data_IF_959282384233
#
_entry.id   IF_959282384233
#
_cell.length_a   1.000
_cell.length_b   1.000
_cell.length_c   1.000
_cell.angle_alpha   90.00
_cell.angle_beta   90.00
_cell.angle_gamma   90.00
#
_symmetry.space_group_name_H-M   'P 1'
#
loop_
_entity.id
_entity.type
_entity.pdbx_description
1 polymer ?
#
# COMPACT_ATOMS: atom_id res chain seq x y z
N UNK A 1 14.97 17.57 -8.76
CA UNK A 1 14.15 16.47 -9.19
C UNK A 1 14.65 15.33 -8.94
N UNK A 2 15.71 14.57 -8.82
CA UNK A 2 16.08 13.16 -8.28
C UNK A 2 15.19 12.34 -6.94
N UNK A 3 14.97 13.13 -5.91
CA UNK A 3 14.32 13.42 -4.92
C UNK A 3 12.31 13.05 -5.20
N UNK A 4 12.58 13.90 -6.00
CA UNK A 4 10.88 14.35 -6.28
C UNK A 4 10.44 12.87 -7.37
N UNK A 5 11.16 12.16 -8.51
CA UNK A 5 10.73 11.31 -9.44
C UNK A 5 10.98 9.94 -8.12
N UNK A 6 11.99 10.03 -7.45
CA UNK A 6 11.80 8.82 -6.41
C UNK A 6 10.72 8.35 -5.61
N UNK A 7 10.51 9.79 -4.98
CA UNK A 7 8.98 9.51 -3.92
C UNK A 7 7.67 8.99 -4.82
N UNK A 8 7.59 9.60 -6.06
CA UNK A 8 6.42 8.76 -6.73
C UNK A 8 6.73 7.71 -6.94
N UNK A 9 8.28 7.36 -7.55
CA UNK A 9 8.50 5.90 -7.89
C UNK A 9 8.06 5.04 -6.83
N UNK A 10 8.49 5.44 -5.15
CA UNK A 10 8.49 4.55 -4.17
C UNK A 10 7.05 4.79 -3.74
N UNK A 11 6.00 5.61 -4.03
CA UNK A 11 4.56 5.45 -3.96
C UNK A 11 4.31 4.81 -4.98
N UNK A 12 4.15 4.82 -6.15
CA UNK A 12 3.72 4.26 -7.50
C UNK A 12 3.92 2.44 -6.47
N UNK A 13 5.42 2.19 -6.48
CA UNK A 13 5.64 0.57 -6.00
C UNK A 13 5.15 -0.21 -4.84
N UNK A 14 4.93 1.28 -3.72
CA UNK A 14 4.26 0.93 -2.40
C UNK A 14 2.94 0.19 -3.17
N UNK A 15 1.80 1.02 -3.79
CA UNK A 15 0.68 0.94 -3.91
C UNK A 15 0.53 -0.68 -5.29
N UNK A 16 1.25 -0.70 -5.85
CA UNK A 16 1.30 -1.57 -6.54
C UNK A 16 1.73 -3.18 -5.26
N UNK A 17 2.48 -3.00 -4.86
CA UNK A 17 2.80 -4.20 -3.67
C UNK A 17 1.60 -4.30 -2.66
N UNK A 18 1.58 -3.37 -2.60
CA UNK A 18 -0.23 -3.93 -1.30
C UNK A 18 -1.29 -4.16 -1.81
N UNK A 19 -1.50 -3.51 -3.49
CA UNK A 19 -2.50 -4.53 -4.53
C UNK A 19 -2.15 -6.16 -4.73
N UNK A 20 -1.14 -5.82 -4.50
CA UNK A 20 -0.52 -7.43 -5.19
C UNK A 20 -0.88 -8.40 -3.83
N UNK A 21 -0.47 -8.03 -2.50
CA UNK A 21 -1.11 -8.73 -1.09
C UNK A 21 -2.23 -8.50 -1.29
N UNK A 22 -2.83 -7.23 -1.20
CA UNK A 22 -4.24 -6.86 -0.30
C UNK A 22 -5.17 -7.54 -1.70
N UNK A 23 -5.17 -7.54 -2.93
CA UNK A 23 -6.32 -8.46 -3.96
C UNK A 23 -6.43 -9.32 -2.95
N UNK A 24 -5.43 -10.58 -2.89
CA UNK A 24 -5.70 -12.29 -2.85
C UNK A 24 -6.36 -12.38 -1.17
N UNK A 25 -5.92 -11.11 -0.26
CA UNK A 25 -6.14 -11.49 1.36
C UNK A 25 -7.62 -10.85 0.97
N UNK A 26 -8.18 -9.74 0.30
CA UNK A 26 -9.73 -9.50 0.23
C UNK A 26 -10.20 -10.62 0.00
N UNK A 27 -9.51 -11.25 -1.38
CA UNK A 27 -10.42 -11.88 -1.71
C UNK A 27 -10.45 -13.70 -0.88
N UNK A 28 -9.44 -14.04 -0.20
CA UNK A 28 -9.54 -15.02 0.37
C UNK A 28 -10.76 -14.80 1.47
N UNK A 29 -10.45 -13.86 2.23
CA UNK A 29 -11.67 -12.85 3.44
C UNK A 29 -12.93 -12.72 2.88
N UNK A 30 -13.43 -12.74 1.79
CA UNK A 30 -14.68 -12.35 1.33
C UNK A 30 -15.15 -13.61 1.08
N UNK A 31 -14.47 -14.51 0.80
CA UNK A 31 -14.72 -16.56 0.82
C UNK A 31 -14.76 -17.05 1.70
N UNK A 32 -15.00 -16.73 2.97
CA UNK A 32 -14.67 -17.52 4.22
C UNK A 32 -16.33 -16.95 5.06
N UNK A 33 -16.55 -18.09 6.15
CA UNK A 33 -17.45 -17.80 6.39
C UNK A 33 -17.95 -16.32 7.14
N UNK A 34 -19.48 -16.19 7.59
CA UNK A 34 -19.14 -15.08 7.88
C UNK A 34 -18.55 -14.84 10.03
N UNK A 35 -17.99 -16.50 10.28
CA UNK A 35 -17.40 -16.16 11.75
C UNK A 35 -16.37 -16.00 11.57
N UNK A 36 -15.43 -16.70 10.59
CA UNK A 36 -14.09 -17.12 10.27
C UNK A 36 -13.90 -15.25 9.80
N UNK A 37 -14.46 -14.72 8.57
CA UNK A 37 -14.23 -13.30 8.27
C UNK A 37 -14.05 -12.34 9.08
N UNK A 38 -14.90 -12.53 10.09
CA UNK A 38 -14.83 -11.31 11.40
C UNK A 38 -13.59 -11.50 11.91
N UNK A 39 -13.00 -12.33 12.26
CA UNK A 39 -11.45 -12.89 12.99
C UNK A 39 -10.52 -11.83 11.54
N UNK A 40 -10.54 -12.40 10.92
CA UNK A 40 -9.61 -11.89 9.84
C UNK A 40 -10.03 -10.48 9.34
N UNK A 41 -11.09 -9.67 9.63
CA UNK A 41 -10.93 -8.27 9.35
C UNK A 41 -10.64 -7.53 11.15
N UNK A 42 -11.10 -8.33 12.15
CA UNK A 42 -9.92 -7.71 13.52
C UNK A 42 -8.58 -8.45 13.18
N UNK A 43 -8.27 -9.12 12.71
CA UNK A 43 -6.57 -9.33 12.42
C UNK A 43 -6.21 -8.38 11.49
N UNK A 44 -6.68 -8.06 10.20
CA UNK A 44 -6.12 -6.91 9.52
C UNK A 44 -6.14 -5.26 10.24
N UNK A 45 -7.35 -5.59 10.83
CA UNK A 45 -7.84 -3.63 11.73
C UNK A 45 -6.41 -3.16 12.95
N UNK A 46 -5.79 -4.42 13.32
CA UNK A 46 -4.99 -4.28 14.44
C UNK A 46 -3.92 -3.40 14.57
N UNK A 47 -3.17 -3.67 13.08
CA UNK A 47 -2.00 -2.05 13.02
C UNK A 47 -2.92 -0.99 13.17
N UNK A 48 -4.10 -0.69 13.17
CA UNK A 48 -4.84 0.46 12.94
C UNK A 48 -4.78 0.98 14.35
N UNK A 49 -4.79 0.41 15.97
CA UNK A 49 -5.04 0.52 17.04
C UNK A 49 -3.29 1.00 17.71
N UNK A 50 -2.43 0.66 16.72
CA UNK A 50 -0.89 1.16 17.05
C UNK A 50 -1.13 2.13 16.88
N UNK A 51 0.09 2.65 17.48
CA UNK A 51 0.81 4.37 16.93
C UNK A 51 1.73 4.04 15.43
N UNK A 52 1.67 4.46 14.64
CA UNK A 52 2.58 4.84 13.29
C UNK A 52 4.16 4.42 13.96
N UNK A 53 4.62 5.38 14.92
CA UNK A 53 6.34 5.10 15.07
C UNK A 53 6.70 3.89 15.78
N UNK A 54 5.80 3.20 16.66
CA UNK A 54 5.97 2.13 17.15
C UNK A 54 5.90 0.85 16.41
N UNK A 55 4.48 1.00 15.17
CA UNK A 55 4.76 0.04 14.31
C UNK A 55 6.47 0.32 13.03
N UNK A 56 6.47 1.36 12.50
CA UNK A 56 7.62 1.61 12.28
C UNK A 56 9.00 1.42 12.68
N UNK A 57 9.23 1.47 14.38
CA UNK A 57 10.25 0.67 15.19
C UNK A 57 10.21 -0.48 14.96
N UNK A 58 8.97 -1.17 15.02
CA UNK A 58 9.16 -2.73 15.16
C UNK A 58 9.40 -3.08 13.67
N UNK A 59 8.97 -2.61 13.21
CA UNK A 59 9.50 -3.22 11.55
C UNK A 59 11.51 -2.73 11.50
N UNK A 60 11.86 -1.62 11.82
CA UNK A 60 13.12 -1.28 11.84
C UNK A 60 13.79 -2.65 12.79
N UNK A 61 13.41 -2.97 14.03
CA UNK A 61 13.94 -4.42 14.80
C UNK A 61 14.33 -5.69 14.24
N UNK A 62 12.67 -5.93 13.34
CA UNK A 62 12.92 -7.05 12.48
C UNK A 62 13.90 -7.26 11.32
N UNK A 63 14.07 -5.55 10.75
CA UNK A 63 14.90 -5.72 9.27
C UNK A 63 16.12 -5.58 9.44
N UNK A 64 16.72 -4.85 10.44
CA UNK A 64 17.84 -4.50 11.46
C UNK A 64 19.39 -6.00 11.20
N UNK A 65 20.36 -5.55 10.93
CA UNK A 65 21.45 -6.71 10.68
C UNK A 65 21.68 -7.94 11.62
N UNK A 66 20.97 -7.49 12.78
CA UNK A 66 20.92 -8.01 14.30
C UNK A 66 19.72 -8.68 14.39
N UNK A 67 18.29 -8.11 13.45
CA UNK A 67 17.20 -8.28 13.48
C UNK A 67 16.55 -9.95 13.14
N UNK A 68 15.11 -10.07 13.43
CA UNK A 68 14.83 -11.70 13.71
C UNK A 68 14.92 -11.83 12.06
N UNK A 69 14.89 -11.23 10.56
CA UNK A 69 15.04 -11.38 10.28
C UNK A 69 16.19 -12.51 9.53
N UNK A 70 17.25 -11.67 9.39
CA UNK A 70 18.60 -12.19 9.62
C UNK A 70 18.89 -13.28 10.62
N UNK A 71 18.84 -13.07 11.77
CA UNK A 71 19.16 -14.19 12.56
C UNK A 71 18.39 -15.59 12.05
N UNK A 72 17.03 -15.91 11.67
CA UNK A 72 16.64 -17.02 11.01
C UNK A 72 16.92 -17.34 9.99
N UNK A 73 17.41 -16.59 9.17
CA UNK A 73 18.07 -16.66 7.71
C UNK A 73 19.50 -17.62 7.96
N UNK A 74 20.49 -16.95 8.84
CA UNK A 74 21.60 -17.35 9.00
C UNK A 74 21.58 -18.51 9.80
N UNK A 75 20.12 -18.96 10.60
CA UNK A 75 20.52 -20.14 11.40
C UNK A 75 19.45 -21.53 10.78
N UNK A 76 19.24 -21.18 9.45
CA UNK A 76 18.72 -22.01 8.51
C UNK A 76 19.72 -22.18 7.86
N UNK A 77 21.16 -21.22 7.60
CA UNK A 77 21.94 -21.90 6.70
C UNK A 77 21.71 -21.02 4.98
N UNK A 78 20.50 -20.14 4.73
CA UNK A 78 20.06 -19.66 3.72
C UNK A 78 21.18 -18.52 3.05
N UNK A 79 21.80 -17.79 4.24
CA UNK A 79 23.02 -16.74 3.83
C UNK A 79 24.04 -17.24 4.77
N UNK A 80 25.22 -16.84 4.77
CA UNK A 80 26.43 -16.73 5.48
C UNK A 80 26.46 -15.47 6.74
N UNK A 81 26.05 -14.43 6.16
CA UNK A 81 26.19 -13.00 6.28
C UNK A 81 24.67 -12.50 6.31
N UNK A 82 24.84 -11.70 7.89
CA UNK A 82 23.26 -10.77 7.52
C UNK A 82 23.10 -10.07 5.97
N UNK A 83 21.80 -9.95 5.84
CA UNK A 83 21.72 -9.18 4.51
C UNK A 83 21.06 -7.48 4.78
N UNK A 84 22.16 -6.65 4.38
CA UNK A 84 21.67 -5.60 4.56
C UNK A 84 20.82 -4.99 4.07
N UNK A 85 19.20 -4.86 4.46
CA UNK A 85 17.97 -4.37 4.28
C UNK A 85 17.99 -2.94 4.88
N UNK A 86 18.46 -2.39 6.35
CA UNK A 86 18.16 -1.31 6.32
C UNK A 86 19.09 -0.27 5.82
N UNK A 87 18.43 1.42 5.72
CA UNK A 87 19.32 2.24 5.28
C UNK A 87 19.05 2.14 3.78
N UNK A 88 18.16 1.41 2.99
CA UNK A 88 18.02 0.94 1.60
C UNK A 88 16.12 1.68 1.42
N UNK A 89 16.17 1.75 0.04
CA UNK A 89 14.96 1.60 -0.65
C UNK A 89 13.69 0.62 -0.66
N UNK A 90 14.28 -0.61 -0.33
CA UNK A 90 13.29 -1.94 0.11
C UNK A 90 13.16 -2.10 1.78
N UNK A 91 13.48 -1.40 2.54
CA UNK A 91 13.50 -1.35 3.67
C UNK A 91 12.59 0.09 3.87
N UNK A 92 12.57 1.14 2.92
CA UNK A 92 11.40 1.75 3.27
C UNK A 92 10.07 1.13 2.64
N UNK A 93 10.25 0.18 1.54
CA UNK A 93 9.09 -0.56 0.66
C UNK A 93 8.15 -1.31 1.89
N UNK A 94 9.02 -2.35 2.42
CA UNK A 94 8.58 -2.79 3.22
C UNK A 94 8.05 -1.88 4.56
N UNK A 95 8.41 -1.45 5.33
CA UNK A 95 8.00 -0.97 5.89
C UNK A 95 6.31 0.17 5.46
N UNK A 96 6.44 0.76 4.47
CA UNK A 96 5.27 1.27 3.54
C UNK A 96 4.18 0.27 3.51
N UNK A 97 4.47 -0.80 2.88
CA UNK A 97 3.39 -1.78 2.90
C UNK A 97 2.90 -2.28 3.77
N UNK A 98 3.75 -2.66 4.54
CA UNK A 98 3.21 -2.81 6.24
C UNK A 98 2.33 -1.90 6.78
N UNK A 99 2.32 -0.27 6.31
CA UNK A 99 1.90 0.61 6.88
C UNK A 99 0.46 0.64 6.43
N UNK A 100 0.60 0.48 5.25
CA UNK A 100 -0.82 0.43 4.27
C UNK A 100 -1.42 -0.46 3.52
N UNK A 101 -1.08 -1.69 3.77
CA UNK A 101 -1.55 -2.65 3.38
C UNK A 101 -3.52 -2.97 3.86
N UNK A 102 -3.51 -2.66 5.03
CA UNK A 102 -4.49 -2.50 6.10
C UNK A 102 -5.59 -1.70 4.65
N UNK A 103 -4.74 -0.27 4.48
CA UNK A 103 -5.81 0.87 3.55
C UNK A 103 -6.10 -0.02 1.92
N UNK A 104 -5.44 -0.99 1.51
CA UNK A 104 -5.48 -1.35 0.73
C UNK A 104 -6.63 -2.71 0.51
N UNK A 105 -6.39 -3.35 1.60
CA UNK A 105 -7.28 -4.75 1.77
C UNK A 105 -9.10 -4.19 1.99
N UNK A 106 -9.23 -3.24 3.20
CA UNK A 106 -10.61 -3.08 3.42
C UNK A 106 -11.19 -2.92 2.50
N UNK A 107 -11.10 -1.58 1.59
CA UNK A 107 -12.20 -1.23 -0.04
C UNK A 107 -12.18 -2.30 -0.77
N UNK A 108 -11.01 -2.99 -1.12
CA UNK A 108 -11.33 -4.01 -1.87
C UNK A 108 -12.79 -5.18 -1.11
N UNK A 109 -12.00 -5.58 -0.11
CA UNK A 109 -12.70 -6.04 0.96
C UNK A 109 -14.06 -5.75 0.72
N UNK A 110 -14.41 -4.42 0.84
CA UNK A 110 -15.76 -4.02 1.00
C UNK A 110 -16.67 -3.93 -0.58
N UNK A 111 -15.70 -4.13 -1.26
CA UNK A 111 -16.34 -4.33 -2.71
C UNK A 111 -16.63 -5.81 -3.02
N UNK A 112 -15.80 -6.65 -2.97
CA UNK A 112 -16.00 -8.35 -3.02
C UNK A 112 -16.79 -8.50 -2.52
N UNK A 113 -17.50 -8.47 -0.95
CA UNK A 113 -18.31 -9.02 -0.06
C UNK A 113 -19.67 -8.66 -0.61
N UNK A 114 -19.89 -7.58 -1.93
CA UNK A 114 -21.19 -7.10 -2.48
C UNK A 114 -21.46 -7.92 -3.90
N UNK A 115 -19.88 -8.77 -4.23
CA UNK A 115 -20.32 -9.53 -5.76
C UNK A 115 -21.06 -10.94 -4.99
N UNK A 116 -21.96 -11.16 -6.34
CA UNK A 116 -22.89 -12.51 -6.46
C UNK A 116 -22.05 -13.56 -6.76
N UNK A 117 -21.90 -14.21 -6.01
CA UNK A 117 -20.95 -15.87 -6.33
C UNK A 117 -21.88 -16.30 -7.36
N UNK A 118 -22.98 -16.09 -7.93
CA UNK A 118 -23.96 -16.85 -9.09
C UNK A 118 -22.91 -16.42 -10.24
N UNK A 119 -22.48 -15.22 -10.52
CA UNK A 119 -21.90 -14.93 -11.39
C UNK A 119 -20.62 -15.70 -11.65
N UNK A 120 -19.46 -15.71 -11.09
CA UNK A 120 -18.62 -16.83 -10.83
C UNK A 120 -18.84 -18.24 -11.05
N UNK A 121 -20.03 -18.53 -10.16
CA UNK A 121 -20.63 -20.00 -11.17
C UNK A 121 -20.96 -20.01 -12.33
N UNK A 122 -22.46 -19.23 -12.86
CA UNK A 122 -22.71 -19.36 -14.20
C UNK A 122 -21.00 -18.83 -15.33
N UNK A 123 -20.05 -18.23 -14.64
CA UNK A 123 -18.91 -18.42 -15.78
C UNK A 123 -18.19 -19.59 -15.34
N UNK A 124 -18.45 -20.45 -14.76
CA UNK A 124 -17.67 -21.82 -14.72
C UNK A 124 -18.63 -23.20 -15.74
N UNK A 125 -19.90 -22.46 -15.24
CA UNK A 125 -21.08 -22.97 -16.34
C UNK A 125 -20.76 -23.15 -17.39
N UNK A 126 -19.85 -21.83 -18.15
CA UNK A 126 -20.06 -21.78 -19.69
C UNK A 126 -18.02 -21.83 -19.70
N UNK A 127 -17.70 -23.10 -19.16
CA UNK A 127 -16.11 -23.06 -19.20
C UNK A 127 -14.81 -22.25 -18.82
N UNK A 128 -15.40 -20.94 -18.30
CA UNK A 128 -14.54 -20.20 -18.52
C UNK A 128 -13.12 -20.96 -17.10
N UNK A 129 -12.22 -20.70 -17.24
CA UNK A 129 -10.92 -20.79 -16.67
C UNK A 129 -11.13 -19.69 -15.12
N UNK A 130 -10.42 -20.25 -14.45
CA UNK A 130 -10.32 -19.36 -12.78
C UNK A 130 -9.57 -18.06 -13.26
N UNK A 131 -8.49 -17.84 -14.19
CA UNK A 131 -7.99 -16.68 -14.77
C UNK A 131 -9.04 -15.94 -14.87
N UNK A 132 -9.77 -16.56 -16.50
CA UNK A 132 -11.06 -16.12 -17.20
C UNK A 132 -12.02 -15.13 -16.23
N UNK A 133 -12.46 -16.48 -15.32
CA UNK A 133 -13.29 -15.77 -14.15
C UNK A 133 -12.96 -14.88 -13.06
N UNK A 134 -11.73 -14.74 -12.84
CA UNK A 134 -11.01 -13.45 -12.19
C UNK A 134 -10.50 -12.30 -12.73
N UNK A 135 -10.33 -11.90 -14.35
CA UNK A 135 -10.10 -11.06 -15.18
C UNK A 135 -11.30 -10.48 -15.62
N UNK A 136 -12.27 -11.54 -15.91
CA UNK A 136 -13.88 -10.65 -16.79
C UNK A 136 -14.93 -10.72 -15.70
N UNK A 137 -14.83 -11.37 -14.52
CA UNK A 137 -16.15 -11.35 -13.62
C UNK A 137 -15.38 -10.44 -12.45
N UNK A 138 -14.45 -11.21 -11.82
CA UNK A 138 -14.19 -10.60 -10.09
C UNK A 138 -13.49 -9.41 -10.50
N UNK A 139 -12.47 -8.90 -10.78
CA UNK A 139 -11.75 -7.77 -10.93
C UNK A 139 -12.21 -6.66 -11.35
N UNK A 140 -13.63 -6.86 -12.70
CA UNK A 140 -14.04 -5.77 -13.11
C UNK A 140 -15.28 -4.86 -12.16
N UNK A 141 -15.85 -6.17 -11.40
CA UNK A 141 -16.78 -5.94 -10.26
C UNK A 141 -16.36 -4.97 -9.26
N UNK A 142 -15.43 -5.85 -8.79
CA UNK A 142 -14.03 -5.40 -7.60
C UNK A 142 -13.63 -3.73 -7.80
N UNK A 143 -13.74 -3.33 -9.14
CA UNK A 143 -13.03 -2.35 -9.66
C UNK A 143 -12.71 -1.19 -8.81
N UNK A 144 -14.01 -0.64 -8.36
CA UNK A 144 -14.28 0.63 -7.23
C UNK A 144 -13.74 0.33 -5.78
N UNK A 145 -13.60 -1.26 -5.52
CA UNK A 145 -12.88 -1.15 -4.59
C UNK A 145 -11.46 -0.86 -4.45
N UNK A 146 -10.89 -1.38 -5.77
CA UNK A 146 -9.16 -1.23 -5.72
C UNK A 146 -8.80 0.09 -6.24
N UNK A 147 -9.91 0.56 -6.73
CA UNK A 147 -9.71 2.27 -7.11
C UNK A 147 -9.57 3.00 -5.36
N UNK A 148 -10.26 2.81 -5.18
CA UNK A 148 -10.85 2.97 -3.63
C UNK A 148 -9.38 2.54 -2.51
N UNK A 149 -9.00 1.24 -2.71
CA UNK A 149 -7.98 1.27 -1.75
C UNK A 149 -6.88 1.67 -2.79
N UNK A 150 -6.56 1.80 -3.94
CA UNK A 150 -5.17 2.46 -4.34
C UNK A 150 -4.90 3.66 -3.96
N UNK A 151 -6.06 4.49 -3.77
CA UNK A 151 -6.00 5.77 -3.53
C UNK A 151 -5.66 6.29 -2.32
N UNK A 152 -5.95 5.14 -1.26
CA UNK A 152 -5.75 5.35 0.28
C UNK A 152 -4.92 5.05 0.38
N UNK A 153 -3.87 4.04 -0.29
CA UNK A 153 -2.30 4.25 -0.48
C UNK A 153 -1.68 4.81 -1.05
N UNK A 154 -1.46 5.27 -2.16
CA UNK A 154 -1.16 6.23 -2.47
C UNK A 154 -0.57 7.88 -2.63
N UNK A 155 -1.70 8.45 -1.90
CA UNK A 155 -1.93 9.69 -1.34
C UNK A 155 -1.08 9.75 -0.11
N UNK A 156 -1.25 9.31 1.26
CA UNK A 156 -0.42 9.25 2.40
C UNK A 156 1.13 8.58 1.79
N UNK A 157 1.63 7.73 1.17
CA UNK A 157 2.72 7.17 0.24
C UNK A 157 3.32 8.16 -0.30
N UNK A 158 3.04 9.08 -0.73
CA UNK A 158 3.47 9.87 -0.90
C UNK A 158 4.10 11.24 -0.02
N UNK A 159 3.23 11.32 0.85
CA UNK A 159 3.47 12.51 2.52
C UNK A 159 4.43 11.76 2.89
N UNK A 160 4.72 10.29 2.99
CA UNK A 160 5.29 9.89 4.26
C UNK A 160 6.73 10.33 4.38
N UNK A 161 6.78 10.42 5.71
CA UNK A 161 8.22 11.18 5.96
C UNK A 161 8.36 10.47 7.34
N UNK A 162 7.54 9.75 8.12
CA UNK A 162 8.24 8.96 9.23
C UNK A 162 8.75 7.66 8.87
N UNK A 163 8.10 7.15 7.87
CA UNK A 163 9.24 5.64 7.31
C UNK A 163 10.03 5.92 6.77
N UNK A 164 9.98 6.58 5.60
CA UNK A 164 11.48 6.73 5.15
C UNK A 164 12.25 7.33 6.38
N UNK A 165 12.17 8.57 6.83
CA UNK A 165 13.56 8.93 7.87
C UNK A 165 13.57 7.73 8.82
N UNK A 166 12.99 7.58 9.06
CA UNK A 166 13.43 5.72 10.61
C UNK A 166 13.98 4.52 9.65
N UNK A 167 13.47 4.13 8.62
CA UNK A 167 14.04 3.16 7.83
C UNK A 167 14.70 3.20 6.41
N UNK A 168 14.94 4.55 6.23
CA UNK A 168 16.07 5.27 5.05
C UNK A 168 17.16 5.77 5.66
N UNK A 169 17.33 6.12 7.16
CA UNK A 169 18.78 6.61 7.83
C UNK A 169 19.08 8.00 6.89
N UNK A 170 18.18 8.66 6.54
CA UNK A 170 18.55 9.76 6.33
C UNK A 170 19.72 9.91 4.73
N UNK A 171 19.90 8.89 4.55
CA UNK A 171 20.04 9.20 3.13
C UNK A 171 19.66 8.75 2.20
N UNK A 172 18.08 8.04 2.27
CA UNK A 172 17.04 7.96 1.35
C UNK A 172 15.87 8.83 1.58
N UNK A 173 16.32 9.90 1.42
CA UNK A 173 15.17 11.20 1.93
C UNK A 173 13.85 11.05 0.45
N UNK A 174 12.29 11.63 0.89
CA UNK A 174 11.55 11.26 0.04
C UNK A 174 11.21 12.77 0.50
N UNK A 175 10.07 13.58 -0.68
CA UNK A 175 9.84 14.67 -0.70
C UNK A 175 9.44 15.09 -0.11
N UNK A 176 8.70 14.39 1.15
CA UNK A 176 7.85 15.15 2.24
C UNK A 176 9.19 15.17 3.41
N UNK A 177 10.01 14.61 3.29
CA UNK A 177 11.57 14.50 4.44
C UNK A 177 11.84 16.14 4.02
N UNK A 178 12.38 16.34 2.63
CA UNK A 178 12.75 17.29 2.08
C UNK A 178 12.11 18.66 2.99
N UNK A 179 10.61 18.41 2.85
CA UNK A 179 9.65 19.68 3.00
C UNK A 179 9.75 19.92 4.72
N UNK A 180 9.85 18.78 5.74
CA UNK A 180 10.02 18.95 7.05
C UNK A 180 11.25 19.16 7.54
N UNK A 181 12.67 19.33 6.35
CA UNK A 181 13.82 19.87 6.63
C UNK A 181 13.53 20.90 6.60
N UNK A 182 12.73 21.91 5.30
CA UNK A 182 13.14 23.32 5.18
C UNK A 182 12.44 24.01 5.85
N UNK A 183 11.33 23.26 6.85
CA UNK A 183 10.57 23.91 7.97
C UNK A 183 11.51 23.89 9.22
N UNK A 184 12.16 22.73 9.66
CA UNK A 184 12.88 22.46 10.75
C UNK A 184 14.26 22.78 10.52
N UNK A 185 15.04 22.40 10.71
CA UNK A 185 16.64 22.35 10.35
C UNK A 185 16.73 23.39 9.54
N UNK A 186 16.78 23.36 8.15
CA UNK A 186 16.93 24.58 7.24
C UNK A 186 16.68 26.06 7.04
N UNK A 187 15.13 25.85 7.89
CA UNK A 187 14.85 27.37 8.46
C UNK A 187 14.15 28.25 7.15
N UNK A 188 13.88 27.48 6.01
CA UNK A 188 13.73 27.94 4.95
C UNK A 188 12.18 27.77 4.85
N UNK A 189 11.16 28.16 5.29
CA UNK A 189 10.05 28.52 5.46
C UNK A 189 9.58 28.57 3.73
N UNK A 190 9.43 29.60 3.36
CA UNK A 190 9.42 29.99 1.70
C UNK A 190 9.39 29.00 1.00
N UNK A 191 10.86 27.88 0.74
CA UNK A 191 11.41 26.61 0.07
C UNK A 191 10.23 25.41 0.52
N UNK A 192 10.07 25.42 1.97
CA UNK A 192 9.00 24.73 2.16
C UNK A 192 7.99 24.87 2.06
N UNK A 193 7.68 26.20 1.45
CA UNK A 193 6.11 25.96 1.51
C UNK A 193 5.73 26.19 0.18
N UNK A 194 6.63 26.22 -1.08
CA UNK A 194 6.44 25.95 -2.24
C UNK A 194 6.33 24.80 -2.71
N UNK A 195 7.30 23.96 -2.00
CA UNK A 195 7.25 22.19 -2.03
C UNK A 195 6.23 21.71 -1.63
N UNK A 196 5.63 22.54 -0.71
CA UNK A 196 4.07 21.75 0.14
C UNK A 196 3.41 22.05 -1.20
N UNK A 197 3.25 23.03 -1.77
CA UNK A 197 2.15 23.51 -2.70
C UNK A 197 2.44 22.90 -3.64
N UNK A 198 3.46 22.38 -4.34
CA UNK A 198 3.79 21.38 -5.29
C UNK A 198 3.37 20.36 -4.92
N UNK A 199 3.91 19.64 -4.24
CA UNK A 199 3.13 18.19 -3.71
C UNK A 199 1.69 18.23 -3.76
N UNK A 200 0.99 19.36 -2.90
CA UNK A 200 -1.01 19.71 -2.75
C UNK A 200 -1.25 19.53 -4.39
N UNK A 201 -0.61 20.08 -5.18
CA UNK A 201 -1.41 20.53 -6.67
C UNK A 201 -1.25 18.96 -7.31
N UNK A 202 0.01 18.00 -7.19
CA UNK A 202 0.36 17.09 -8.02
C UNK A 202 -0.67 15.73 -7.17
N UNK A 203 -0.90 16.13 -6.18
CA UNK A 203 -2.01 14.94 -5.60
C UNK A 203 -3.46 15.47 -6.04
N UNK A 204 -3.42 16.45 -5.56
CA UNK A 204 -4.82 17.29 -6.28
C UNK A 204 -5.20 16.25 -8.02
N UNK A 205 -4.21 17.00 -8.59
CA UNK A 205 -4.34 16.17 -10.64
C UNK A 205 -4.35 14.55 -9.82
N UNK A 206 -3.83 13.93 -9.28
CA UNK A 206 -3.78 12.85 -9.09
C UNK A 206 -5.16 12.37 -9.37
N UNK A 207 -5.61 12.65 -8.08
CA UNK A 207 -6.84 12.66 -7.58
C UNK A 207 -8.22 12.86 -8.73
N UNK A 208 -7.95 14.05 -9.11
CA UNK A 208 -8.85 14.61 -10.26
C UNK A 208 -8.76 13.17 -11.38
N UNK A 209 -8.17 13.22 -11.84
CA UNK A 209 -8.29 12.42 -12.99
C UNK A 209 -8.19 10.91 -12.04
N UNK A 210 -7.89 10.61 -11.00
CA UNK A 210 -8.58 8.93 -10.38
C UNK A 210 -9.90 8.88 -10.86
N UNK A 211 -10.55 10.07 -9.73
CA UNK A 211 -11.68 10.25 -9.68
C UNK A 211 -12.62 10.99 -10.94
N UNK A 212 -12.30 11.32 -12.14
CA UNK A 212 -12.96 11.02 -13.31
C UNK A 212 -12.98 9.86 -14.23
N UNK A 213 -11.87 8.92 -14.34
CA UNK A 213 -11.61 7.71 -14.64
C UNK A 213 -12.51 6.44 -13.84
N UNK A 214 -12.79 6.84 -12.57
CA UNK A 214 -13.61 6.46 -11.75
C UNK A 214 -15.17 6.56 -11.61
N UNK A 215 -15.31 7.65 -11.68
CA UNK A 215 -16.83 8.14 -12.08
C UNK A 215 -17.52 8.16 -13.53
N UNK A 216 -17.29 6.98 -14.23
CA UNK A 216 -17.83 6.54 -15.71
C UNK A 216 -18.76 5.69 -15.05
N UNK A 217 -20.03 6.23 -15.21
CA UNK A 217 -20.77 4.98 -14.44
C UNK A 217 -21.15 3.85 -15.82
N UNK A 218 -21.30 2.46 -15.32
CA UNK A 218 -21.41 1.93 -16.35
C UNK A 218 -22.61 2.37 -16.95
N UNK A 219 -23.06 2.13 -18.30
CA UNK A 219 -23.85 3.06 -18.92
C UNK A 219 -24.99 1.39 -19.23
N UNK A 220 -25.75 1.66 -18.67
CA UNK A 220 -27.12 1.05 -18.21
C UNK A 220 -27.27 0.40 -19.63
N UNK A 221 -27.12 -1.09 -19.90
CA UNK A 221 -27.59 -1.73 -21.19
C UNK A 221 -28.98 -1.99 -20.81
N UNK A 222 -29.82 -1.75 -21.69
CA UNK A 222 -31.58 -1.97 -21.46
C UNK A 222 -31.70 -3.30 -21.13
#
# INVERSE_FOLDING_TARGET
VTIFWRSIKLAIVTTIATLALGFPTAYFMATRSEKTRDIWLFLITIPFWTNLLIRTFAVLQIIRNEGIINTILIKLGIVSAPVQILFTDTAILIGMAYVYLPLMVLPIYASMEKLDFRLVEAGYDLYASRFQVLRRIIFPLVRPGVIAGSILVFIPAIGAYVTPSVLGGGKNMMLSNLIELQFGQGRNWPLGSALSITVMIIVMVALLAYVRNAGRPEVRHG
#
